data_IF_958371618315
#
_entry.id   IF_958371618315
#
_cell.length_a   1.000
_cell.length_b   1.000
_cell.length_c   1.000
_cell.angle_alpha   90.00
_cell.angle_beta   90.00
_cell.angle_gamma   90.00
#
_symmetry.space_group_name_H-M   'P 1'
#
loop_
_entity.id
_entity.type
_entity.pdbx_description
1 polymer ?
#
# COMPACT_ATOMS: atom_id res chain seq x y z
N UNK A 1 -73.06 -47.10 35.39
CA UNK A 1 -71.40 -47.58 36.37
C UNK A 1 -70.66 -46.67 34.69
N UNK A 2 -70.66 -45.61 36.10
CA UNK A 2 -69.33 -44.45 35.46
C UNK A 2 -68.10 -44.68 35.94
N UNK A 3 -67.13 -44.17 34.66
CA UNK A 3 -65.63 -44.59 34.94
C UNK A 3 -64.95 -43.44 35.39
N UNK A 4 -64.01 -43.29 36.07
CA UNK A 4 -63.28 -42.70 37.04
C UNK A 4 -62.84 -41.26 35.78
N UNK A 5 -62.53 -40.16 36.05
CA UNK A 5 -62.19 -39.21 36.03
C UNK A 5 -60.72 -38.97 35.89
N UNK A 6 -59.57 -39.35 34.84
CA UNK A 6 -58.42 -38.93 35.34
C UNK A 6 -57.96 -37.55 35.62
N UNK A 7 -57.24 -37.22 36.89
CA UNK A 7 -57.01 -35.83 37.22
C UNK A 7 -55.70 -35.50 36.30
N UNK A 8 -55.79 -34.51 35.58
CA UNK A 8 -54.69 -34.41 35.01
C UNK A 8 -54.07 -33.23 36.10
N UNK A 9 -52.67 -33.55 36.51
CA UNK A 9 -51.33 -33.58 37.20
C UNK A 9 -50.84 -31.57 36.59
N UNK A 10 -51.64 -30.73 36.99
CA UNK A 10 -50.77 -29.38 36.65
C UNK A 10 -48.95 -29.60 36.51
N UNK A 11 -48.56 -29.85 35.98
CA UNK A 11 -47.39 -30.02 35.59
C UNK A 11 -46.79 -28.37 35.27
N UNK A 12 -47.62 -27.52 34.71
CA UNK A 12 -47.05 -26.42 34.08
C UNK A 12 -46.48 -25.41 34.86
N UNK A 13 -46.75 -25.17 36.39
CA UNK A 13 -46.15 -24.39 37.33
C UNK A 13 -44.85 -24.59 37.64
N UNK A 14 -44.67 -25.97 38.36
CA UNK A 14 -43.85 -26.81 38.38
C UNK A 14 -42.42 -25.98 37.29
N UNK A 15 -42.75 -26.49 35.99
CA UNK A 15 -41.50 -26.29 34.77
C UNK A 15 -41.62 -25.03 35.15
N UNK A 16 -42.27 -23.76 35.04
CA UNK A 16 -42.46 -22.29 34.97
C UNK A 16 -41.36 -22.02 35.93
N UNK A 17 -41.59 -22.44 37.08
CA UNK A 17 -40.80 -22.50 38.41
C UNK A 17 -39.15 -22.98 38.38
N UNK A 18 -39.01 -23.93 37.67
CA UNK A 18 -37.31 -24.29 37.09
C UNK A 18 -36.64 -23.31 36.02
N UNK A 19 -37.59 -22.62 35.01
CA UNK A 19 -37.29 -21.58 33.77
C UNK A 19 -37.03 -20.45 34.65
N UNK A 20 -38.00 -20.19 35.71
CA UNK A 20 -37.25 -19.06 36.53
C UNK A 20 -36.14 -18.82 37.29
N UNK A 21 -35.92 -20.08 37.77
CA UNK A 21 -35.13 -20.20 38.26
C UNK A 21 -33.31 -20.24 37.59
N UNK A 22 -33.57 -21.17 36.71
CA UNK A 22 -32.56 -21.10 35.48
C UNK A 22 -32.13 -19.44 35.28
N UNK A 23 -33.18 -18.49 34.71
CA UNK A 23 -32.87 -17.43 34.24
C UNK A 23 -32.43 -16.31 35.53
N UNK A 24 -32.74 -16.66 36.99
CA UNK A 24 -32.26 -15.82 37.76
C UNK A 24 -31.18 -16.52 38.14
N UNK A 25 -30.93 -17.74 37.77
CA UNK A 25 -29.00 -18.34 37.95
C UNK A 25 -28.41 -17.94 37.40
N UNK A 26 -28.75 -17.45 35.73
CA UNK A 26 -28.32 -16.92 35.06
C UNK A 26 -27.61 -15.78 34.50
N UNK A 27 -28.92 -14.97 35.75
CA UNK A 27 -28.46 -13.44 35.64
C UNK A 27 -27.55 -13.16 36.80
N UNK A 28 -27.34 -13.98 37.73
CA UNK A 28 -26.88 -14.23 39.09
C UNK A 28 -25.35 -14.14 38.65
N UNK A 29 -24.98 -15.48 37.24
CA UNK A 29 -23.99 -15.90 36.76
C UNK A 29 -23.32 -14.31 36.17
N UNK A 30 -24.34 -14.27 35.47
CA UNK A 30 -23.45 -12.79 34.03
C UNK A 30 -22.89 -11.91 35.06
N UNK A 31 -23.80 -11.86 36.53
CA UNK A 31 -23.48 -10.56 37.60
C UNK A 31 -22.17 -10.60 37.95
N UNK A 32 -21.94 -12.02 38.53
CA UNK A 32 -20.26 -11.98 39.22
C UNK A 32 -19.09 -12.83 37.74
N UNK A 33 -19.55 -12.52 36.97
CA UNK A 33 -18.71 -12.96 35.72
C UNK A 33 -19.37 -12.33 34.25
N UNK A 34 -19.00 -11.31 34.67
CA UNK A 34 -19.49 -9.87 33.80
C UNK A 34 -18.76 -10.37 32.59
N UNK A 35 -19.15 -10.58 31.50
CA UNK A 35 -18.66 -10.97 30.24
C UNK A 35 -17.72 -9.88 30.16
N UNK A 36 -16.50 -10.62 30.01
CA UNK A 36 -15.20 -9.08 29.63
C UNK A 36 -15.25 -9.15 28.00
N UNK A 37 -15.99 -7.98 27.70
CA UNK A 37 -15.73 -7.34 26.39
C UNK A 37 -14.71 -6.12 26.60
N UNK A 38 -14.17 -6.09 27.69
CA UNK A 38 -13.62 -4.63 28.12
C UNK A 38 -12.20 -4.87 27.67
N UNK A 39 -11.45 -6.36 27.91
CA UNK A 39 -9.75 -6.10 26.86
C UNK A 39 -10.03 -5.80 25.62
N UNK A 40 -11.12 -6.16 24.81
CA UNK A 40 -11.20 -5.68 23.48
C UNK A 40 -11.44 -4.32 22.76
N UNK A 41 -12.11 -4.03 23.79
CA UNK A 41 -12.37 -2.37 23.73
C UNK A 41 -12.07 -1.52 24.02
N UNK A 42 -10.70 -1.99 25.15
CA UNK A 42 -9.66 -0.91 25.90
C UNK A 42 -8.66 -1.65 24.87
N UNK A 43 -8.41 -2.57 23.52
CA UNK A 43 -7.49 -2.53 23.03
C UNK A 43 -7.97 -1.50 21.77
N UNK A 44 -9.39 -1.53 21.13
CA UNK A 44 -9.37 -1.03 19.69
C UNK A 44 -9.32 0.61 20.21
N UNK A 45 -9.64 0.96 21.68
CA UNK A 45 -9.23 2.31 22.00
C UNK A 45 -7.86 2.93 22.21
N UNK A 46 -7.18 2.11 22.00
CA UNK A 46 -5.65 1.83 21.81
C UNK A 46 -5.15 2.52 21.06
N UNK A 47 -5.74 1.46 19.97
CA UNK A 47 -4.87 1.42 19.00
C UNK A 47 -5.73 2.76 17.80
N UNK A 48 -6.49 3.06 18.22
CA UNK A 48 -7.33 4.59 17.82
C UNK A 48 -6.50 5.74 18.18
N UNK A 49 -6.22 5.44 19.69
CA UNK A 49 -5.72 6.84 20.44
C UNK A 49 -4.19 6.90 19.81
N UNK A 50 -3.59 5.56 19.10
CA UNK A 50 -2.42 5.58 18.51
C UNK A 50 -2.24 6.02 17.43
N UNK A 51 -2.97 5.84 16.51
CA UNK A 51 -3.44 6.07 15.00
C UNK A 51 -3.79 7.62 14.83
N UNK A 52 -4.44 8.38 16.28
CA UNK A 52 -4.97 9.67 16.07
C UNK A 52 -3.13 10.31 16.95
N UNK A 53 -2.21 9.74 17.42
CA UNK A 53 -1.29 10.66 17.61
C UNK A 53 -0.59 10.80 17.16
N UNK A 54 -0.02 9.38 15.99
CA UNK A 54 0.75 9.43 15.13
C UNK A 54 0.59 10.56 13.64
N UNK A 55 -0.88 10.74 13.66
CA UNK A 55 -1.81 11.67 12.58
C UNK A 55 -1.18 13.07 13.35
N UNK A 56 -1.72 13.69 14.04
CA UNK A 56 -1.61 14.76 14.70
C UNK A 56 0.20 15.41 14.82
N UNK A 57 1.20 14.19 15.24
CA UNK A 57 2.47 14.51 14.86
C UNK A 57 2.65 14.82 13.24
N UNK A 58 2.42 14.20 12.44
CA UNK A 58 2.48 14.84 11.25
C UNK A 58 1.79 15.63 10.60
N UNK A 59 0.90 16.10 10.84
CA UNK A 59 -0.35 17.27 10.70
C UNK A 59 0.96 18.24 11.50
N UNK A 60 1.03 18.36 12.26
CA UNK A 60 2.03 19.57 13.20
C UNK A 60 3.43 19.75 12.38
N UNK A 61 4.07 18.48 11.76
CA UNK A 61 5.34 18.86 11.37
C UNK A 61 4.93 19.00 9.68
N UNK A 62 4.58 18.93 8.92
CA UNK A 62 4.01 19.29 8.31
C UNK A 62 3.28 21.26 8.19
N UNK A 63 2.86 21.10 8.65
CA UNK A 63 1.90 23.03 9.14
C UNK A 63 1.55 23.41 7.90
N UNK A 64 1.82 23.89 7.28
CA UNK A 64 1.26 24.98 6.06
C UNK A 64 2.35 24.56 4.76
N UNK A 65 3.17 23.53 5.05
CA UNK A 65 4.39 23.42 3.66
C UNK A 65 4.07 22.95 2.80
N UNK A 66 2.58 21.99 2.87
CA UNK A 66 1.76 21.37 1.95
C UNK A 66 0.48 21.57 2.44
N UNK A 67 -0.16 22.18 1.35
CA UNK A 67 -1.71 22.22 0.95
C UNK A 67 -2.27 21.33 0.73
N UNK A 68 -2.10 20.76 -0.31
CA UNK A 68 -3.06 19.12 -1.09
C UNK A 68 -1.87 18.31 -0.92
N UNK A 69 -1.86 17.29 0.28
CA UNK A 69 -1.32 16.07 0.23
C UNK A 69 -1.70 15.29 1.07
N UNK A 70 -1.47 13.70 0.89
CA UNK A 70 -1.93 12.61 1.60
C UNK A 70 -0.58 11.83 2.30
N UNK A 71 -0.90 11.20 3.11
CA UNK A 71 0.16 10.48 4.08
C UNK A 71 -1.23 9.21 4.47
N UNK A 72 -0.24 8.19 4.27
CA UNK A 72 -0.68 6.86 4.77
C UNK A 72 -0.23 6.09 5.21
N UNK A 73 -0.05 5.31 6.30
CA UNK A 73 1.12 4.48 6.54
C UNK A 73 -0.37 2.86 7.25
N UNK A 74 0.27 2.50 7.18
CA UNK A 74 -0.09 0.76 6.85
C UNK A 74 0.86 -0.23 7.61
N UNK A 75 0.45 -0.77 8.97
CA UNK A 75 1.71 -2.18 9.48
C UNK A 75 0.97 -3.51 8.90
N UNK A 76 1.70 -4.14 8.52
CA UNK A 76 1.61 -5.25 7.42
C UNK A 76 1.86 -6.58 8.79
N UNK A 77 2.40 -5.76 10.02
CA UNK A 77 2.14 -7.08 10.82
C UNK A 77 1.29 -7.02 12.38
N UNK A 78 0.11 -5.78 12.21
CA UNK A 78 -0.46 -5.21 13.19
C UNK A 78 -1.16 -4.61 12.69
N UNK A 79 -2.57 -4.64 13.26
CA UNK A 79 -3.98 -3.75 12.84
C UNK A 79 -3.48 -2.57 12.51
N UNK A 80 -2.31 -2.15 13.27
CA UNK A 80 -2.56 -0.20 12.50
C UNK A 80 -2.72 0.48 11.70
N UNK A 81 -3.19 1.37 11.63
CA UNK A 81 -3.14 2.21 10.23
C UNK A 81 -3.51 3.59 10.26
N UNK A 82 -2.63 4.88 9.62
CA UNK A 82 -2.92 5.72 10.10
C UNK A 82 -3.15 6.35 8.46
N UNK A 83 -4.13 7.49 8.54
CA UNK A 83 -3.98 8.14 6.98
C UNK A 83 -4.62 9.59 6.82
N UNK A 84 -4.23 10.01 6.45
CA UNK A 84 -4.36 11.73 5.92
C UNK A 84 -4.54 11.73 4.63
N UNK A 85 -5.60 11.84 4.04
CA UNK A 85 -6.62 12.19 2.72
C UNK A 85 -6.10 10.93 1.74
N UNK A 86 -5.97 9.60 2.47
CA UNK A 86 -5.45 8.46 1.70
C UNK A 86 -6.24 7.90 0.64
N UNK A 87 -7.29 8.18 0.30
CA UNK A 87 -8.68 8.03 -1.07
C UNK A 87 -8.49 8.89 -1.81
N UNK A 88 -7.70 10.21 -1.60
CA UNK A 88 -8.03 11.12 -2.41
C UNK A 88 -7.26 10.81 -3.47
N UNK A 89 -7.62 11.46 -5.06
CA UNK A 89 -6.87 11.01 -5.93
C UNK A 89 -5.78 12.48 -6.63
N UNK A 90 -4.44 11.61 -6.72
CA UNK A 90 -3.68 12.69 -7.25
C UNK A 90 -3.26 12.17 -8.90
N UNK A 91 -2.45 12.78 -9.30
CA UNK A 91 -2.07 12.86 -10.87
C UNK A 91 -0.42 12.00 -10.00
N UNK A 92 -0.68 10.53 -10.73
CA UNK A 92 0.20 9.60 -10.08
C UNK A 92 1.84 9.93 -10.22
N UNK A 93 2.38 10.53 -11.49
CA UNK A 93 3.77 11.01 -11.96
C UNK A 93 4.17 9.08 -11.98
N UNK A 94 5.57 8.93 -11.96
CA UNK A 94 6.42 7.98 -12.03
C UNK A 94 5.95 6.62 -11.01
N UNK A 95 5.12 7.17 -9.87
CA UNK A 95 4.62 6.39 -8.95
C UNK A 95 3.55 5.05 -9.43
N UNK A 96 3.08 5.44 -11.03
CA UNK A 96 2.27 4.76 -11.48
C UNK A 96 2.98 3.82 -12.68
N UNK A 97 4.77 3.51 -12.50
CA UNK A 97 4.88 2.71 -12.81
C UNK A 97 5.19 1.03 -12.01
N UNK A 98 4.83 1.57 -10.89
CA UNK A 98 4.68 0.14 -10.11
C UNK A 98 3.43 -0.65 -10.82
N UNK A 99 2.51 -0.46 -11.18
CA UNK A 99 1.39 -0.77 -11.81
C UNK A 99 2.23 -1.68 -12.90
N UNK A 100 2.94 -1.08 -13.53
CA UNK A 100 3.16 -1.43 -15.07
C UNK A 100 4.40 -2.50 -14.68
N UNK A 101 5.38 -2.30 -13.86
CA UNK A 101 6.41 -3.25 -13.65
C UNK A 101 5.40 -4.32 -12.92
N UNK A 102 4.69 -4.30 -11.78
CA UNK A 102 3.46 -5.35 -11.66
C UNK A 102 2.82 -6.48 -12.55
N UNK A 103 2.11 -5.76 -13.23
CA UNK A 103 1.74 -6.11 -14.90
C UNK A 103 2.66 -7.54 -15.94
N UNK A 104 3.59 -6.13 -15.72
CA UNK A 104 5.05 -7.43 -16.79
C UNK A 104 5.03 -8.76 -15.96
N UNK A 105 5.29 -8.49 -14.31
CA UNK A 105 5.89 -10.01 -13.71
C UNK A 105 4.40 -11.04 -13.83
N UNK A 106 3.26 -10.05 -13.73
CA UNK A 106 1.71 -10.96 -13.78
C UNK A 106 1.56 -12.08 -15.59
N UNK A 107 2.18 -11.12 -15.97
CA UNK A 107 2.10 -11.57 -17.64
C UNK A 107 3.31 -12.80 -18.46
N UNK A 108 4.57 -11.95 -17.56
CA UNK A 108 5.52 -13.63 -17.37
C UNK A 108 5.21 -14.58 -17.04
N UNK A 109 4.54 -14.51 -15.90
CA UNK A 109 3.76 -15.92 -15.11
C UNK A 109 3.00 -16.62 -15.76
N UNK A 110 2.34 -15.67 -16.99
CA UNK A 110 1.11 -16.31 -17.66
C UNK A 110 2.26 -16.91 -19.35
N UNK A 111 3.35 -16.94 -19.47
CA UNK A 111 4.31 -16.71 -20.76
C UNK A 111 3.94 -15.81 -21.75
N UNK A 112 3.02 -14.92 -21.32
CA UNK A 112 3.07 -13.78 -22.72
C UNK A 112 3.78 -12.54 -22.47
N UNK A 113 4.72 -12.40 -21.60
CA UNK A 113 6.18 -11.55 -21.67
C UNK A 113 7.17 -12.63 -21.32
N UNK A 114 8.37 -12.20 -22.06
CA UNK A 114 9.71 -12.92 -21.91
C UNK A 114 10.43 -11.06 -22.14
N UNK A 115 10.91 -11.59 -20.23
CA UNK A 115 11.96 -10.77 -19.91
C UNK A 115 12.90 -10.79 -20.67
N UNK A 116 14.10 -11.79 -21.51
CA UNK A 116 15.02 -11.88 -22.20
C UNK A 116 14.70 -10.74 -23.67
N UNK A 117 13.52 -10.99 -24.12
CA UNK A 117 13.41 -10.08 -25.00
C UNK A 117 14.02 -9.18 -25.37
N UNK A 118 14.66 -8.59 -26.74
CA UNK A 118 15.61 -7.62 -27.37
C UNK A 118 14.33 -6.54 -27.69
N UNK A 119 14.28 -5.51 -27.21
CA UNK A 119 13.76 -4.06 -27.64
C UNK A 119 14.59 -3.51 -28.02
N UNK A 120 14.73 -2.61 -29.81
CA UNK A 120 15.62 -1.87 -29.90
C UNK A 120 14.87 -0.58 -30.59
N UNK A 121 15.91 0.47 -29.75
CA UNK A 121 15.11 1.75 -29.48
C UNK A 121 15.49 2.32 -30.95
N UNK A 122 14.59 3.52 -31.02
CA UNK A 122 14.02 3.70 -32.36
C UNK A 122 14.29 6.12 -31.81
N UNK A 123 14.69 6.14 -32.86
CA UNK A 123 14.65 7.69 -32.46
C UNK A 123 13.34 8.51 -32.11
N UNK A 124 12.19 8.14 -32.39
CA UNK A 124 10.82 8.65 -32.23
C UNK A 124 10.23 7.92 -31.09
N UNK A 125 10.95 6.61 -30.05
CA UNK A 125 10.54 6.15 -28.53
C UNK A 125 11.42 7.06 -27.39
N UNK A 126 12.40 8.03 -28.00
CA UNK A 126 12.73 8.29 -26.93
C UNK A 126 11.93 9.89 -26.04
N UNK A 127 11.99 10.09 -25.36
CA UNK A 127 11.16 10.45 -24.24
C UNK A 127 12.30 11.57 -23.70
N UNK A 128 12.50 12.73 -24.61
CA UNK A 128 13.47 14.08 -23.82
C UNK A 128 12.67 14.64 -22.68
N UNK A 129 12.39 13.93 -22.10
CA UNK A 129 11.71 15.09 -20.50
C UNK A 129 11.92 14.04 -19.08
N UNK A 130 11.97 14.89 -17.93
CA UNK A 130 11.89 13.81 -16.87
C UNK A 130 13.31 13.41 -16.54
N UNK A 131 13.16 12.38 -15.87
CA UNK A 131 14.43 11.43 -15.97
C UNK A 131 14.34 10.05 -16.69
N UNK A 132 15.69 9.81 -16.47
CA UNK A 132 15.79 8.85 -17.19
C UNK A 132 17.65 8.63 -17.88
N UNK A 133 17.98 7.86 -18.36
CA UNK A 133 19.29 7.57 -18.91
C UNK A 133 19.39 6.84 -20.62
N UNK A 134 18.49 6.11 -20.69
CA UNK A 134 18.19 6.06 -22.48
C UNK A 134 18.31 7.16 -23.46
N UNK A 135 17.41 7.76 -22.62
CA UNK A 135 17.22 9.51 -23.84
C UNK A 135 18.63 10.01 -24.13
N UNK A 136 19.66 9.39 -23.62
CA UNK A 136 21.09 9.75 -24.13
C UNK A 136 21.56 8.62 -24.88
N UNK A 137 20.91 7.79 -25.13
CA UNK A 137 21.82 6.71 -26.41
C UNK A 137 21.24 6.21 -27.45
N UNK A 138 22.28 6.45 -28.75
CA UNK A 138 21.63 6.45 -29.93
C UNK A 138 20.75 5.78 -30.12
N UNK A 139 19.84 5.76 -31.43
CA UNK A 139 19.13 5.21 -31.79
C UNK A 139 19.75 3.61 -32.16
N UNK A 140 18.94 2.61 -32.25
CA UNK A 140 19.48 0.97 -32.58
C UNK A 140 20.51 0.11 -31.38
N UNK A 141 20.81 1.03 -29.73
CA UNK A 141 20.72 0.72 -28.87
C UNK A 141 19.33 -0.43 -28.42
N UNK A 142 19.79 -1.73 -28.14
CA UNK A 142 19.21 -3.18 -27.29
C UNK A 142 19.25 -2.93 -26.18
N UNK A 143 17.93 -3.45 -25.76
CA UNK A 143 17.86 -3.53 -24.52
C UNK A 143 17.03 -4.92 -24.03
N UNK A 144 17.33 -5.56 -23.09
CA UNK A 144 16.38 -6.61 -22.75
C UNK A 144 14.76 -6.15 -21.56
N UNK A 145 13.77 -6.52 -22.06
CA UNK A 145 12.69 -5.98 -20.83
C UNK A 145 13.26 -6.19 -19.56
N UNK A 146 13.78 -6.74 -19.17
CA UNK A 146 14.74 -7.20 -17.54
C UNK A 146 15.51 -5.75 -17.72
N UNK A 147 16.10 -5.65 -18.04
CA UNK A 147 16.88 -4.28 -18.23
C UNK A 147 15.95 -2.99 -17.99
N UNK A 148 15.01 -2.79 -19.28
CA UNK A 148 13.65 -1.29 -19.34
C UNK A 148 13.55 -1.57 -18.03
N UNK A 149 13.00 -2.88 -17.37
CA UNK A 149 11.89 -2.77 -15.86
C UNK A 149 13.04 -2.24 -15.19
N UNK A 150 14.10 -2.15 -14.96
CA UNK A 150 15.36 -1.96 -13.77
C UNK A 150 15.50 -0.56 -14.12
N UNK A 151 15.75 -0.07 -15.30
CA UNK A 151 15.96 1.06 -15.58
C UNK A 151 14.32 2.18 -15.29
N UNK A 152 13.26 1.81 -15.65
CA UNK A 152 12.04 2.23 -15.13
C UNK A 152 11.89 2.20 -13.73
N UNK A 153 12.40 1.39 -12.80
CA UNK A 153 12.07 1.52 -11.71
C UNK A 153 13.41 2.23 -10.54
N UNK A 154 14.39 1.94 -10.83
CA UNK A 154 15.71 2.72 -10.68
C UNK A 154 16.30 3.77 -10.71
N UNK A 155 16.28 4.34 -12.26
CA UNK A 155 16.57 5.23 -12.54
C UNK A 155 14.80 6.31 -12.83
N UNK A 156 13.73 6.17 -12.81
CA UNK A 156 12.57 6.28 -13.20
C UNK A 156 13.12 6.83 -14.62
N UNK A 157 13.06 6.03 -15.00
CA UNK A 157 13.37 6.57 -17.09
C UNK A 157 12.20 6.47 -17.33
N UNK A 158 12.00 7.56 -18.23
CA UNK A 158 10.85 7.72 -19.07
C UNK A 158 10.86 6.70 -20.28
N UNK A 159 11.92 6.76 -21.13
CA UNK A 159 11.92 6.31 -22.16
C UNK A 159 11.57 4.55 -22.32
N UNK A 160 12.61 3.90 -20.84
CA UNK A 160 11.81 2.64 -20.69
C UNK A 160 10.40 2.43 -20.31
N UNK A 161 10.03 3.01 -19.44
CA UNK A 161 8.65 2.79 -19.36
C UNK A 161 7.52 3.16 -20.51
N UNK A 162 7.96 3.40 -21.93
CA UNK A 162 7.78 4.16 -22.79
C UNK A 162 8.10 3.11 -23.68
N UNK A 163 9.27 2.05 -23.67
CA UNK A 163 9.15 1.21 -24.20
C UNK A 163 8.21 -0.11 -23.93
N UNK A 164 8.69 -0.32 -22.55
CA UNK A 164 7.51 -0.88 -21.96
C UNK A 164 6.41 -1.26 -22.09
N UNK A 165 5.58 0.09 -22.28
CA UNK A 165 4.14 0.23 -22.72
C UNK A 165 3.38 0.28 -23.75
N UNK A 166 4.52 0.37 -24.58
CA UNK A 166 4.14 0.59 -26.15
C UNK A 166 4.23 -0.89 -26.87
N UNK A 167 5.62 -1.53 -26.62
CA UNK A 167 6.07 -2.57 -27.40
C UNK A 167 5.77 -3.89 -26.67
N UNK A 168 6.11 -4.11 -25.27
CA UNK A 168 5.87 -5.22 -24.27
C UNK A 168 3.81 -5.49 -23.74
N UNK A 169 3.92 -4.31 -23.14
CA UNK A 169 2.44 -4.33 -22.10
C UNK A 169 1.74 -3.11 -22.32
N UNK A 170 0.53 -3.38 -23.01
CA UNK A 170 -0.41 -2.01 -23.30
C UNK A 170 -0.83 -1.56 -21.92
N UNK A 171 -1.02 -0.36 -21.65
CA UNK A 171 -1.55 -0.13 -20.73
C UNK A 171 -2.81 -0.26 -20.77
N UNK A 172 -4.15 -0.59 -21.27
CA UNK A 172 -5.29 -1.15 -21.05
C UNK A 172 -5.07 -2.83 -20.59
N UNK A 173 -4.05 -3.28 -20.69
CA UNK A 173 -3.58 -4.12 -20.01
C UNK A 173 -3.41 -4.22 -18.61
N UNK A 174 -2.58 -3.11 -18.60
CA UNK A 174 -2.20 -2.52 -17.11
C UNK A 174 -3.47 -2.31 -16.42
N UNK A 175 -4.66 -1.40 -16.87
CA UNK A 175 -5.33 -0.83 -15.98
C UNK A 175 -6.39 -2.54 -16.17
N UNK A 176 -6.55 -3.56 -16.80
CA UNK A 176 -7.43 -4.50 -15.94
C UNK A 176 -6.76 -5.17 -15.08
N UNK A 177 -5.93 -5.32 -14.94
CA UNK A 177 -4.61 -5.57 -13.65
C UNK A 177 -5.26 -4.74 -12.47
N UNK A 178 -4.66 -3.41 -12.68
CA UNK A 178 -5.28 -2.60 -11.53
C UNK A 178 -6.72 -2.39 -11.04
N UNK A 179 -7.51 -2.80 -11.81
CA UNK A 179 -9.27 -3.32 -11.49
C UNK A 179 -9.31 -4.57 -10.78
N UNK A 180 -8.38 -5.48 -11.05
CA UNK A 180 -8.20 -7.01 -11.25
C UNK A 180 -7.80 -6.68 -9.33
N UNK A 181 -6.55 -6.50 -9.44
CA UNK A 181 -6.36 -6.39 -7.63
C UNK A 181 -7.17 -5.48 -6.92
N UNK A 182 -8.34 -4.21 -7.47
CA UNK A 182 -8.50 -3.49 -6.80
C UNK A 182 -8.62 -2.26 -5.99
N UNK A 183 -7.58 -1.94 -6.77
CA UNK A 183 -7.07 -0.66 -7.34
C UNK A 183 -8.59 0.54 -7.78
N UNK A 184 -9.57 1.27 -7.07
CA UNK A 184 -10.58 1.40 -8.06
C UNK A 184 -10.54 3.10 -8.09
N UNK A 185 -9.88 3.58 -8.07
CA UNK A 185 -9.05 5.07 -8.23
C UNK A 185 -7.92 5.26 -8.59
N UNK A 186 -7.18 4.33 -9.20
CA UNK A 186 -5.88 4.30 -10.38
C UNK A 186 -6.68 3.87 -11.84
N UNK A 187 -5.98 4.99 -12.19
CA UNK A 187 -6.03 5.24 -14.10
C UNK A 187 -5.15 5.51 -14.56
N UNK A 188 -4.69 4.91 -15.24
CA UNK A 188 -3.50 4.33 -15.51
C UNK A 188 -3.85 5.55 -17.18
N UNK A 189 -4.34 5.03 -18.27
CA UNK A 189 -4.43 6.20 -19.30
C UNK A 189 -4.52 8.09 -18.98
N UNK A 190 -5.39 8.18 -17.58
CA UNK A 190 -5.15 9.61 -17.24
C UNK A 190 -3.95 9.56 -16.23
N UNK A 191 -3.32 9.16 -16.24
CA UNK A 191 -2.00 8.93 -15.05
C UNK A 191 -2.45 9.02 -13.81
N UNK A 192 -3.39 8.89 -12.93
CA UNK A 192 -3.79 9.00 -11.73
C UNK A 192 -3.82 7.43 -10.64
N UNK A 193 -4.08 8.03 -9.51
CA UNK A 193 -3.45 6.95 -8.39
C UNK A 193 -4.23 7.63 -7.00
N UNK A 194 -4.24 6.82 -5.83
CA UNK A 194 -4.64 7.41 -4.51
C UNK A 194 -3.45 6.27 -3.30
N UNK A 195 -3.03 6.99 -2.03
CA UNK A 195 -2.65 6.36 -1.58
C UNK A 195 -3.17 5.05 -1.10
N UNK A 196 -4.22 4.87 -0.98
CA UNK A 196 -4.99 3.53 -0.57
C UNK A 196 -4.41 2.47 -1.52
N UNK A 197 -4.94 2.67 -3.25
CA UNK A 197 -4.36 1.83 -3.93
C UNK A 197 -2.69 1.54 -4.12
N UNK A 198 -2.50 2.35 -4.65
CA UNK A 198 -0.74 2.22 -3.76
C UNK A 198 -0.39 1.21 -2.79
N UNK A 199 -0.85 1.27 -1.40
CA UNK A 199 -1.14 0.18 -0.68
C UNK A 199 -1.32 -1.08 -0.87
N UNK A 200 -3.17 -0.91 -1.77
CA UNK A 200 -3.09 -3.05 -1.74
C UNK A 200 -2.15 -3.49 -2.84
N UNK A 201 -1.03 -2.30 -3.84
CA UNK A 201 -0.40 -3.27 -4.57
C UNK A 201 0.59 -3.34 -4.03
N UNK A 202 1.25 -2.84 -2.66
CA UNK A 202 2.32 -2.79 -2.45
C UNK A 202 2.45 -4.54 -1.10
N UNK A 203 1.09 -4.51 -0.86
CA UNK A 203 0.75 -5.52 -0.32
C UNK A 203 0.65 -6.69 -1.00
N UNK A 204 0.13 -6.39 -1.76
CA UNK A 204 0.08 -7.99 -3.00
C UNK A 204 1.69 -7.94 -3.40
N UNK A 205 2.44 -7.31 -3.63
CA UNK A 205 4.10 -7.41 -4.06
C UNK A 205 4.35 -7.72 -2.69
N UNK A 206 4.54 -7.25 -1.40
CA UNK A 206 5.03 -8.07 -0.19
C UNK A 206 4.64 -9.01 -0.02
N UNK A 207 3.39 -9.86 -0.38
CA UNK A 207 2.94 -11.37 -0.32
C UNK A 207 3.24 -12.41 -1.34
N UNK A 208 4.18 -11.45 -2.23
CA UNK A 208 4.04 -12.96 -3.29
C UNK A 208 2.76 -12.57 -4.01
N UNK A 209 2.03 -12.28 -4.06
CA UNK A 209 1.21 -12.77 -4.47
C UNK A 209 0.60 -12.49 -6.29
N UNK A 210 1.97 -12.06 -6.83
CA UNK A 210 1.62 -11.55 -8.26
C UNK A 210 2.05 -12.85 -9.22
N UNK A 211 3.09 -12.92 -8.79
CA UNK A 211 4.21 -13.66 -9.30
C UNK A 211 4.77 -14.96 -8.34
N UNK A 212 6.39 -15.45 -9.24
CA UNK A 212 6.54 -16.44 -8.61
C UNK A 212 7.20 -16.30 -7.45
N UNK A 213 7.54 -17.01 -6.15
CA UNK A 213 8.90 -16.17 -5.31
C UNK A 213 9.85 -15.45 -5.50
N UNK A 214 10.44 -16.64 -6.49
CA UNK A 214 11.84 -16.07 -7.00
C UNK A 214 11.81 -14.73 -7.70
N UNK A 215 10.64 -14.49 -8.61
CA UNK A 215 9.94 -13.11 -9.86
C UNK A 215 10.20 -12.61 -8.59
N UNK A 216 8.76 -12.55 -7.48
CA UNK A 216 8.75 -11.60 -6.36
C UNK A 216 9.75 -11.39 -5.91
N UNK A 217 10.97 -12.37 -5.53
CA UNK A 217 12.48 -11.18 -5.23
C UNK A 217 12.94 -10.58 -5.85
N UNK A 218 13.06 -10.97 -7.22
CA UNK A 218 13.85 -9.67 -8.18
C UNK A 218 12.65 -8.60 -8.49
N UNK A 219 11.33 -8.90 -8.35
CA UNK A 219 10.65 -7.59 -8.87
C UNK A 219 10.44 -6.61 -7.25
N UNK A 220 11.00 -7.22 -6.13
CA UNK A 220 11.67 -6.12 -4.78
C UNK A 220 12.49 -5.77 -4.59
N UNK A 221 13.92 -5.98 -5.70
CA UNK A 221 15.52 -6.00 -6.24
C UNK A 221 15.07 -4.53 -6.87
N UNK A 222 14.02 -4.88 -7.96
CA UNK A 222 13.79 -3.45 -8.90
C UNK A 222 13.20 -2.10 -7.80
N UNK A 223 12.69 -2.58 -7.05
CA UNK A 223 12.20 -1.30 -6.50
C UNK A 223 12.88 -0.57 -4.88
N UNK A 224 14.32 -0.90 -5.10
CA UNK A 224 14.80 -0.75 -3.88
C UNK A 224 16.51 0.32 -4.56
N UNK A 225 17.54 0.37 -3.86
CA UNK A 225 18.58 1.23 -4.49
C UNK A 225 18.68 2.26 -5.79
N UNK A 226 17.42 2.91 -5.76
CA UNK A 226 17.08 3.54 -6.47
C UNK A 226 18.32 5.15 -6.76
N UNK A 227 17.88 5.86 -7.62
CA UNK A 227 19.12 6.95 -7.64
C UNK A 227 18.02 8.24 -6.79
N UNK A 228 17.55 7.89 -6.06
CA UNK A 228 16.51 8.97 -5.39
C UNK A 228 16.04 8.26 -4.09
N UNK A 229 17.29 8.74 -2.87
CA UNK A 229 16.88 7.65 -2.01
C UNK A 229 16.72 9.16 -0.91
N UNK A 230 16.22 10.06 -1.26
CA UNK A 230 16.29 11.53 -0.48
C UNK A 230 15.26 11.82 0.18
N UNK A 231 13.89 10.78 -0.16
CA UNK A 231 12.74 10.65 0.46
C UNK A 231 12.23 9.79 1.44
N UNK A 232 11.83 9.06 1.24
CA UNK A 232 11.26 7.83 2.40
C UNK A 232 12.39 7.68 3.29
N UNK A 233 13.31 7.16 2.29
CA UNK A 233 14.56 6.48 2.88
C UNK A 233 15.80 7.43 3.21
N UNK A 234 15.29 8.69 3.16
CA UNK A 234 16.71 9.90 3.26
C UNK A 234 17.53 9.97 4.74
N UNK A 235 15.94 9.89 6.03
CA UNK A 235 16.94 10.26 7.23
C UNK A 235 16.44 8.47 7.82
N UNK A 236 16.14 7.24 7.57
CA UNK A 236 16.00 6.37 7.86
C UNK A 236 17.83 5.32 8.38
N UNK A 237 17.54 5.07 9.02
CA UNK A 237 18.95 3.59 9.74
C UNK A 237 19.14 3.39 8.75
N UNK A 238 20.89 2.86 8.15
CA UNK A 238 20.95 2.23 6.71
C UNK A 238 20.59 0.89 7.15
N UNK A 239 21.03 0.44 7.69
CA UNK A 239 20.32 -0.76 8.36
C UNK A 239 18.43 -1.67 7.69
N UNK A 240 17.73 -0.44 7.71
CA UNK A 240 16.40 -0.01 7.13
C UNK A 240 16.38 -0.64 5.82
N UNK A 241 15.81 -1.44 5.27
CA UNK A 241 15.43 -1.44 3.43
C UNK A 241 14.27 -1.41 3.40
N UNK A 242 14.00 -0.22 2.14
CA UNK A 242 13.09 0.24 1.91
C UNK A 242 13.22 0.00 -0.08
N UNK A 243 11.68 -0.80 -0.25
CA UNK A 243 11.02 -1.10 -1.53
C UNK A 243 10.24 0.15 -1.76
N UNK A 244 10.14 1.03 -2.41
CA UNK A 244 9.66 2.32 -3.22
C UNK A 244 10.06 2.79 -4.84
N UNK A 245 9.32 3.69 -4.86
CA UNK A 245 9.56 4.43 -6.07
C UNK A 245 8.73 5.87 -5.74
N UNK A 246 9.76 6.85 -6.46
CA UNK A 246 9.19 8.31 -6.48
C UNK A 246 8.34 8.67 -7.48
N UNK A 247 8.01 10.10 -7.50
CA UNK A 247 7.06 10.24 -8.75
C UNK A 247 7.31 12.01 -8.48
N UNK A 248 7.80 12.76 -9.46
CA UNK A 248 7.98 14.08 -9.86
C UNK A 248 7.59 14.14 -11.04
N UNK A 249 6.63 15.78 -11.00
CA UNK A 249 5.89 16.15 -12.13
C UNK A 249 5.54 17.85 -11.76
N UNK A 250 4.76 18.35 -12.40
CA UNK A 250 4.35 19.56 -12.44
C UNK A 250 3.76 19.89 -11.29
N UNK A 251 4.42 20.15 -10.11
CA UNK A 251 3.24 20.76 -8.49
C UNK A 251 3.09 19.33 -7.95
N UNK A 252 3.67 18.08 -8.27
CA UNK A 252 3.14 16.87 -8.06
C UNK A 252 5.15 16.14 -7.09
N UNK A 253 5.40 15.68 -5.65
CA UNK A 253 6.27 15.24 -5.18
C UNK A 253 5.76 14.37 -4.36
N UNK A 254 6.55 12.54 -4.43
CA UNK A 254 6.00 12.01 -4.54
C UNK A 254 7.01 10.64 -3.75
N UNK A 255 6.53 10.02 -2.79
CA UNK A 255 7.22 8.84 -2.63
C UNK A 255 5.85 7.76 -2.05
N UNK A 256 6.06 6.69 -2.73
CA UNK A 256 5.77 5.22 -2.14
C UNK A 256 6.09 3.88 -1.81
N UNK A 257 5.85 3.17 -0.56
CA UNK A 257 6.64 2.33 -0.49
C UNK A 257 6.22 1.42 0.88
N UNK A 258 7.02 0.58 0.56
CA UNK A 258 7.38 -0.30 2.03
C UNK A 258 8.73 -0.12 2.81
N UNK A 259 8.55 0.14 3.93
CA UNK A 259 9.85 -0.08 4.64
C UNK A 259 10.12 -1.52 5.75
N UNK A 260 11.24 -1.83 5.66
CA UNK A 260 11.40 -3.21 6.38
C UNK A 260 12.68 -3.05 7.56
N UNK A 261 12.13 -3.04 8.78
CA UNK A 261 13.26 -3.13 9.43
C UNK A 261 13.29 -3.65 10.72
N UNK A 262 13.90 -4.88 10.86
CA UNK A 262 13.85 -6.13 11.91
C UNK A 262 12.44 -6.54 11.60
N UNK A 263 11.98 -6.98 12.84
CA UNK A 263 10.54 -7.20 12.90
C UNK A 263 9.51 -6.61 11.96
N UNK A 264 9.61 -5.67 11.91
CA UNK A 264 8.41 -4.16 11.20
C UNK A 264 8.37 -4.08 10.37
N UNK A 265 7.26 -4.05 9.81
CA UNK A 265 6.96 -4.13 7.70
C UNK A 265 6.11 -3.55 7.38
N UNK A 266 5.77 -2.08 6.98
CA UNK A 266 4.54 -1.78 7.03
C UNK A 266 5.31 -0.36 5.90
N UNK A 267 3.84 -0.20 5.08
CA UNK A 267 3.82 0.37 3.79
C UNK A 267 3.45 2.19 4.60
N UNK A 268 4.36 3.03 3.91
CA UNK A 268 4.28 4.32 3.32
C UNK A 268 3.97 5.15 2.22
N UNK A 269 3.10 5.73 2.08
CA UNK A 269 2.80 6.76 0.97
C UNK A 269 2.55 8.51 1.54
N UNK A 270 3.55 9.25 0.33
CA UNK A 270 3.38 10.17 0.33
C UNK A 270 3.30 10.97 -0.75
N UNK A 271 2.00 11.63 -0.76
CA UNK A 271 1.43 12.20 -2.04
C UNK A 271 1.45 13.58 -2.31
N UNK A 272 2.14 14.14 -2.83
CA UNK A 272 1.77 16.12 -2.73
C UNK A 272 1.16 16.59 -3.87
N UNK A 273 0.32 17.62 -3.65
CA UNK A 273 -0.08 18.40 -5.32
C UNK A 273 0.55 19.58 -4.87
N UNK A 274 0.66 20.97 -5.50
CA UNK A 274 1.46 22.10 -5.71
C UNK A 274 2.28 22.89 -5.39
N UNK A 275 3.15 21.31 -4.97
CA UNK A 275 4.47 21.58 -4.57
C UNK A 275 5.77 22.32 -5.51
N UNK A 276 6.06 23.27 -5.13
CA UNK A 276 6.36 24.22 -5.82
C UNK A 276 8.42 24.16 -5.61
N UNK A 277 8.58 23.46 -4.78
CA UNK A 277 9.90 23.57 -4.63
C UNK A 277 10.82 22.16 -3.96
N UNK A 278 10.83 21.18 -4.47
CA UNK A 278 11.40 19.85 -5.35
C UNK A 278 12.53 19.68 -3.62
N UNK A 279 13.27 20.01 -3.64
CA UNK A 279 14.26 19.89 -2.40
C UNK A 279 13.61 19.90 -1.03
N UNK A 280 12.72 21.18 -1.07
CA UNK A 280 12.24 21.64 0.54
C UNK A 280 10.99 20.40 0.43
N UNK A 281 10.20 19.95 -0.32
CA UNK A 281 9.55 18.90 -0.09
C UNK A 281 10.06 17.34 -0.28
N UNK A 282 10.76 16.83 -0.84
CA UNK A 282 12.21 15.73 -0.65
C UNK A 282 12.11 15.64 0.59
N UNK A 283 13.12 16.47 1.35
CA UNK A 283 13.59 17.35 2.78
C UNK A 283 12.25 16.70 3.63
N UNK A 284 10.90 17.12 3.16
CA UNK A 284 9.83 17.37 4.38
C UNK A 284 9.25 15.83 4.21
N UNK A 285 9.53 15.62 2.79
CA UNK A 285 9.38 13.89 2.87
C UNK A 285 9.83 12.70 3.62
N UNK A 286 11.35 13.18 3.73
CA UNK A 286 12.27 11.76 4.57
C UNK A 286 11.79 12.42 6.16
N UNK A 287 11.27 13.75 6.76
CA UNK A 287 11.07 14.26 8.09
C UNK A 287 10.04 13.71 8.38
N UNK A 288 9.12 13.49 7.55
CA UNK A 288 8.04 12.68 8.11
C UNK A 288 7.92 11.15 7.65
N UNK A 289 9.31 10.26 6.94
CA UNK A 289 9.06 9.02 7.09
C UNK A 289 9.88 9.01 7.73
N UNK A 290 10.37 9.53 8.57
CA UNK A 290 11.41 9.50 10.06
C UNK A 290 10.86 9.63 11.18
N UNK A 291 9.88 10.24 11.70
CA UNK A 291 8.72 10.45 12.41
C UNK A 291 7.61 9.33 12.08
N UNK A 292 7.63 8.73 11.33
CA UNK A 292 6.54 7.71 11.45
C UNK A 292 7.61 6.63 11.50
N UNK A 293 9.11 6.35 11.31
CA UNK A 293 9.59 5.36 11.84
C UNK A 293 10.04 5.07 13.37
N UNK A 294 10.20 6.44 13.88
CA UNK A 294 10.51 5.94 15.10
C UNK A 294 9.05 5.93 15.57
N UNK A 295 8.26 6.15 15.62
CA UNK A 295 6.99 6.22 16.32
C UNK A 295 6.54 4.38 15.61
N UNK A 296 6.63 3.71 14.76
CA UNK A 296 6.57 2.49 14.06
C UNK A 296 7.70 1.69 14.96
N UNK A 297 9.11 1.70 15.44
CA UNK A 297 9.46 1.27 16.21
C UNK A 297 9.80 1.43 17.46
N UNK A 298 8.77 2.15 18.05
CA UNK A 298 9.08 2.47 19.75
C UNK A 298 7.82 2.06 19.79
N UNK A 299 6.92 1.30 19.53
CA UNK A 299 5.55 0.95 19.70
C UNK A 299 4.91 -0.62 18.70
#
# INVERSE_FOLDING_TARGET
MDAPKKKRRRLLPVILFFILLGIIAGIFWTVKHPFVLSPLIDADDKLAVREDTLKQQVKTLVGNEWKDYSVYVVDFTSPFMMGINESTIFTGASVNKVPILTALYAEEKKGNVNFDQIVTLQEDDIQDYGTGSIRYDPPGTTYTVKTLMRLMMQKSDNTAAYLLGNYIINLDTVQKYVNEWGMTQTDMPNNKTSNKDMEILFRLIMGKRITTPALSDEMLDFLKDSDFENRIPGLLPKDAVVYHKIGTGTGTIHDVGVVVYKKKKYYIGILTADATDEDATSKLESEVSKKVFDYMVSN
#
